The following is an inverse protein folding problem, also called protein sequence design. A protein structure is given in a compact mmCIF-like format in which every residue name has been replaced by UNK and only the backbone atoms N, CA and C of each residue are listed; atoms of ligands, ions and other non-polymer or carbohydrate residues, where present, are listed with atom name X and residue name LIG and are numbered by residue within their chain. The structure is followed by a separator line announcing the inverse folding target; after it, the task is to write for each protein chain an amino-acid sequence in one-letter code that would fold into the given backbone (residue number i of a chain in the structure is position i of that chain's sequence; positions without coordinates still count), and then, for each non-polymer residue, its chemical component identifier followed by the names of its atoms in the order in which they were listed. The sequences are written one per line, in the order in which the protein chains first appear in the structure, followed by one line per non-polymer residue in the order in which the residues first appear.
data_IF_951936879780
#
_entry.id   IF_951936879780
#
_cell.length_a   1.000
_cell.length_b   1.000
_cell.length_c   1.000
_cell.angle_alpha   90.00
_cell.angle_beta   90.00
_cell.angle_gamma   90.00
#
_symmetry.space_group_name_H-M   'P 1'
#
loop_
_entity.id
_entity.type
_entity.pdbx_description
1 polymer ?
#
# COMPACT_ATOMS: atom_id res chain seq x y z
N UNK A 1 10.50 -13.28 -24.59
CA UNK A 1 10.70 -13.60 -23.39
C UNK A 1 11.06 -12.03 -22.46
N UNK A 2 10.05 -11.34 -22.07
CA UNK A 2 10.55 -9.99 -21.23
C UNK A 2 10.77 -10.31 -19.85
N UNK A 3 11.88 -9.61 -19.97
CA UNK A 3 12.61 -9.52 -18.61
C UNK A 3 11.94 -8.82 -17.56
N UNK A 4 10.91 -9.72 -16.52
CA UNK A 4 10.43 -9.37 -15.69
C UNK A 4 11.49 -9.01 -14.49
N UNK A 5 12.30 -7.62 -14.68
CA UNK A 5 12.24 -7.51 -13.19
C UNK A 5 11.27 -7.35 -12.46
N UNK A 6 12.09 -7.74 -11.19
CA UNK A 6 10.98 -7.92 -9.93
C UNK A 6 11.28 -6.67 -9.10
N UNK A 7 10.07 -6.46 -9.25
CA UNK A 7 10.00 -5.22 -8.41
C UNK A 7 11.06 -5.17 -7.19
N UNK A 8 11.30 -4.35 -6.43
CA UNK A 8 11.63 -4.62 -5.41
C UNK A 8 10.82 -4.03 -4.16
N UNK A 9 9.64 -3.58 -4.32
CA UNK A 9 8.97 -3.58 -3.40
C UNK A 9 7.60 -4.01 -3.48
N UNK A 10 6.93 -4.11 -2.64
CA UNK A 10 5.27 -4.35 -2.85
C UNK A 10 4.33 -3.46 -2.05
N UNK A 11 3.25 -3.01 -2.92
CA UNK A 11 2.67 -1.81 -1.81
C UNK A 11 1.11 -2.38 -1.65
N UNK A 12 0.71 -1.75 -0.22
CA UNK A 12 -0.18 -2.39 0.34
C UNK A 12 -1.65 -1.92 -0.22
N UNK A 13 -2.55 -2.54 -0.65
CA UNK A 13 -3.70 -2.29 -0.68
C UNK A 13 -4.51 -1.16 -0.46
N UNK A 14 -4.68 -1.26 0.78
CA UNK A 14 -5.34 0.03 1.85
C UNK A 14 -5.09 1.17 1.62
N UNK A 15 -3.24 1.44 2.22
CA UNK A 15 -2.94 2.80 2.38
C UNK A 15 -1.92 3.25 1.01
N UNK A 16 -1.74 2.10 0.46
CA UNK A 16 -0.53 2.71 -0.65
C UNK A 16 1.16 2.95 -0.27
N UNK A 17 1.01 1.91 1.21
CA UNK A 17 2.35 2.41 1.52
C UNK A 17 3.46 1.23 1.08
N UNK A 18 4.58 1.57 0.22
CA UNK A 18 5.69 0.98 0.02
C UNK A 18 6.26 0.07 0.57
N UNK A 19 6.70 -1.41 0.59
CA UNK A 19 7.82 -2.18 1.41
C UNK A 19 8.52 -2.97 0.59
N UNK A 20 9.91 -3.31 1.27
CA UNK A 20 10.68 -3.91 0.27
C UNK A 20 10.09 -5.59 0.60
N UNK A 21 9.76 -5.99 -0.87
CA UNK A 21 9.93 -7.70 -0.91
C UNK A 21 11.05 -8.33 -0.06
N UNK A 22 10.65 -9.24 1.07
CA UNK A 22 11.81 -9.44 1.75
C UNK A 22 11.88 -11.58 1.97
N UNK A 23 12.81 -12.27 2.20
CA UNK A 23 12.59 -13.64 2.22
C UNK A 23 11.28 -13.89 2.82
N UNK A 24 10.97 -13.28 4.06
CA UNK A 24 9.62 -14.09 5.04
C UNK A 24 8.53 -13.05 3.99
N UNK A 25 8.50 -13.00 3.26
CA UNK A 25 6.89 -12.53 2.48
C UNK A 25 6.72 -13.85 1.34
N UNK A 26 7.56 -14.56 1.10
CA UNK A 26 7.55 -16.41 0.78
C UNK A 26 7.45 -17.58 1.53
N UNK A 27 6.85 -16.92 3.14
CA UNK A 27 7.11 -18.22 3.50
C UNK A 27 5.37 -17.70 4.16
N UNK A 28 4.77 -18.90 5.22
CA UNK A 28 3.63 -18.98 6.20
C UNK A 28 3.66 -18.27 7.07
N UNK A 29 4.88 -17.68 7.16
CA UNK A 29 5.15 -16.49 8.63
C UNK A 29 5.32 -15.14 7.74
N UNK A 30 4.20 -14.61 7.65
CA UNK A 30 4.01 -13.17 6.82
C UNK A 30 3.74 -12.64 8.60
N UNK A 31 4.83 -12.51 9.46
CA UNK A 31 4.56 -11.85 11.02
C UNK A 31 4.20 -10.42 10.53
N UNK A 32 4.58 -9.54 10.07
CA UNK A 32 4.46 -7.87 9.97
C UNK A 32 3.65 -7.36 8.77
N UNK A 33 2.65 -6.97 9.24
CA UNK A 33 1.40 -6.67 8.35
C UNK A 33 2.29 -5.46 8.13
N UNK A 34 0.82 -3.84 7.73
CA UNK A 34 1.35 -3.08 7.19
C UNK A 34 1.47 -1.84 8.08
N UNK A 35 3.00 -1.25 8.09
CA UNK A 35 3.00 -0.24 9.06
C UNK A 35 1.96 0.50 9.53
N UNK A 36 1.17 1.03 8.58
CA UNK A 36 -0.01 2.14 8.87
C UNK A 36 -0.77 1.42 8.80
N UNK A 37 -1.61 0.23 8.44
CA UNK A 37 -2.96 -0.73 8.23
C UNK A 37 -2.81 -1.89 9.06
N UNK A 38 -1.92 -1.73 10.41
CA UNK A 38 -2.16 -2.99 11.46
C UNK A 38 -2.49 -4.20 10.71
N UNK A 39 -1.98 -5.31 11.16
CA UNK A 39 -2.27 -6.48 10.48
C UNK A 39 -2.73 -7.12 9.00
N UNK A 40 -2.87 -5.90 8.16
CA UNK A 40 -3.14 -6.16 7.18
C UNK A 40 -2.16 -6.70 5.76
N UNK A 41 -2.68 -7.78 5.16
CA UNK A 41 -1.64 -8.34 4.69
C UNK A 41 -2.19 -8.37 3.12
N UNK A 42 -2.62 -7.82 3.14
CA UNK A 42 -3.18 -7.45 1.42
C UNK A 42 -2.26 -6.46 0.53
N UNK A 43 -0.98 -6.64 -0.10
CA UNK A 43 -0.08 -6.30 -0.69
C UNK A 43 0.16 -7.20 -2.34
N UNK A 44 0.06 -5.98 -3.38
CA UNK A 44 0.37 -6.39 -4.74
C UNK A 44 2.04 -5.68 -4.80
N UNK A 45 2.22 -6.10 -6.10
CA UNK A 45 3.43 -5.86 -6.77
C UNK A 45 3.01 -4.99 -7.41
N UNK A 46 1.80 -4.89 -8.61
CA UNK A 46 1.07 -4.44 -9.54
C UNK A 46 0.75 -2.83 -8.96
N UNK A 47 1.20 -1.75 -9.41
CA UNK A 47 1.38 -0.63 -8.72
C UNK A 47 2.20 0.07 -9.78
N UNK A 48 1.80 1.50 -9.86
CA UNK A 48 2.21 2.43 -10.62
C UNK A 48 2.88 4.25 -10.41
N UNK A 49 3.95 4.83 -10.45
CA UNK A 49 4.50 5.48 -9.63
C UNK A 49 4.98 5.86 -8.45
N UNK A 50 5.90 6.46 -7.90
CA UNK A 50 6.46 6.07 -6.54
C UNK A 50 6.15 7.87 -6.12
N UNK A 51 5.61 8.21 -4.37
CA UNK A 51 6.14 9.11 -3.56
C UNK A 51 6.94 9.10 -2.57
N UNK A 52 7.32 9.72 -2.54
CA UNK A 52 8.44 9.95 -0.97
C UNK A 52 8.21 10.91 -0.21
N UNK A 53 7.62 10.78 1.09
CA UNK A 53 7.20 11.35 2.24
C UNK A 53 7.96 11.86 2.90
N UNK A 54 9.10 12.62 3.07
CA UNK A 54 9.99 12.69 3.99
C UNK A 54 9.28 13.95 4.89
N UNK A 55 8.07 14.89 4.78
CA UNK A 55 7.79 15.83 5.80
C UNK A 55 6.46 15.89 5.49
N UNK A 56 5.54 16.10 6.62
CA UNK A 56 4.03 16.09 6.55
C UNK A 56 3.33 17.35 6.18
N UNK A 57 2.40 17.54 6.20
CA UNK A 57 1.49 18.84 5.80
C UNK A 57 1.40 18.98 4.25
N UNK A 58 2.41 18.61 3.05
CA UNK A 58 2.35 18.94 1.68
C UNK A 58 0.98 19.05 1.01
N UNK A 59 0.28 19.26 0.10
CA UNK A 59 -0.56 18.95 -1.06
C UNK A 59 -0.47 17.64 -1.75
N UNK A 60 0.66 16.78 -1.51
CA UNK A 60 0.60 15.43 -2.39
C UNK A 60 0.25 14.49 -1.57
N UNK A 61 0.47 14.34 -0.35
CA UNK A 61 0.21 13.47 0.84
C UNK A 61 -1.65 14.64 1.03
N UNK A 62 -1.91 14.97 1.49
CA UNK A 62 -3.41 15.53 1.49
C UNK A 62 -4.13 15.12 0.11
N UNK A 63 -3.60 15.31 -1.22
CA UNK A 63 -4.55 14.63 -2.05
C UNK A 63 -4.50 13.18 -2.27
N UNK A 64 -3.57 12.29 -1.92
CA UNK A 64 -2.88 11.15 -1.88
C UNK A 64 -3.67 10.12 -0.70
N UNK A 65 -4.14 11.38 0.37
CA UNK A 65 -4.47 10.29 1.58
C UNK A 65 -3.91 9.66 2.15
N UNK A 66 -2.51 10.36 2.11
CA UNK A 66 -1.24 10.08 2.73
C UNK A 66 -1.17 10.55 4.29
N UNK A 67 -0.93 9.76 4.80
CA UNK A 67 -0.72 10.50 7.19
C UNK A 67 0.56 10.29 7.45
N UNK A 68 1.47 9.16 6.82
CA UNK A 68 3.15 9.10 7.29
C UNK A 68 3.88 9.51 6.79
N UNK A 69 5.28 9.67 7.48
CA UNK A 69 6.58 9.33 6.47
C UNK A 69 6.75 8.57 5.89
N UNK A 70 7.32 8.14 4.49
CA UNK A 70 7.21 6.73 4.00
C UNK A 70 7.82 7.10 2.31
N UNK A 71 7.20 5.76 1.51
CA UNK A 71 7.49 5.16 0.50
C UNK A 71 5.94 4.83 -0.06
N UNK A 72 5.59 5.35 -1.15
CA UNK A 72 4.09 5.14 -1.36
C UNK A 72 3.64 4.92 -2.75
N UNK A 73 3.17 4.42 -3.39
CA UNK A 73 2.77 4.24 -4.81
C UNK A 73 1.33 5.58 -5.11
N UNK A 74 1.23 5.91 -6.35
CA UNK A 74 -0.29 7.14 -7.11
C UNK A 74 -1.03 5.84 -7.29
N UNK A 75 -0.70 4.89 -8.26
CA UNK A 75 -1.76 3.58 -8.21
C UNK A 75 -1.62 2.38 -7.80
N UNK A 76 -2.72 1.61 -7.41
CA UNK A 76 -2.62 0.31 -7.38
C UNK A 76 -3.44 -0.29 -7.78
N UNK A 77 -3.39 -1.49 -8.34
CA UNK A 77 -4.01 -2.39 -9.01
C UNK A 77 -4.24 -3.78 -8.24
N UNK A 78 -5.61 -4.16 -7.65
CA UNK A 78 -5.80 -5.27 -6.97
C UNK A 78 -7.24 -4.68 -6.19
N UNK A 79 -7.86 -5.29 -5.17
CA UNK A 79 -8.82 -5.33 -4.36
C UNK A 79 -8.28 -5.87 -3.45
N UNK A 80 -7.82 -5.14 -2.10
CA UNK A 80 -7.45 -5.64 -0.66
C UNK A 80 -8.91 -7.41 -0.40
N UNK A 81 -8.02 -8.15 0.44
CA UNK A 81 -8.81 -9.49 1.01
C UNK A 81 -9.98 -8.68 1.77
N UNK A 82 -10.96 -8.93 1.62
CA UNK A 82 -11.90 -9.02 2.84
C UNK A 82 -12.30 -8.90 4.06
N UNK A 83 -11.36 -9.59 4.56
CA UNK A 83 -11.09 -9.71 6.13
C UNK A 83 -10.03 -9.10 6.60
N UNK A 84 -9.20 -8.46 5.80
CA UNK A 84 -8.43 -7.03 5.93
C UNK A 84 -9.20 -6.07 5.71
N UNK A 85 -9.98 -5.72 5.15
CA UNK A 85 -10.71 -4.71 4.99
C UNK A 85 -11.46 -4.51 6.13
N UNK A 86 -12.30 -5.60 6.48
CA UNK A 86 -13.34 -5.64 7.53
C UNK A 86 -12.69 -5.10 8.94
N UNK A 87 -11.61 -5.96 8.99
CA UNK A 87 -10.13 -5.46 10.15
C UNK A 87 -9.79 -3.94 10.54
N UNK A 88 -9.51 -3.49 9.37
CA UNK A 88 -9.14 -1.56 9.20
C UNK A 88 -10.62 -1.34 9.20
N UNK A 89 -11.59 -1.49 8.61
CA UNK A 89 -12.20 -0.71 8.84
C UNK A 89 -13.29 -0.27 10.39
N UNK A 90 -12.92 -1.44 10.99
CA UNK A 90 -13.45 -1.97 12.55
C UNK A 90 -12.71 -0.69 13.05
N UNK A 91 -11.17 -0.91 12.98
CA UNK A 91 -10.52 -0.02 13.47
C UNK A 91 -10.64 1.47 13.41
N UNK A 92 -11.70 1.48 12.76
CA UNK A 92 -11.54 3.40 12.32
C UNK A 92 -11.47 4.18 11.06
N UNK A 93 -10.78 2.64 10.04
CA UNK A 93 -10.29 3.09 8.70
C UNK A 93 -11.63 3.47 7.79
N UNK A 94 -11.30 4.43 6.85
CA UNK A 94 -12.18 4.50 5.90
C UNK A 94 -11.83 3.94 4.56
N UNK A 95 -11.72 2.39 3.77
CA UNK A 95 -11.18 2.48 2.72
C UNK A 95 -11.41 3.19 1.17
N UNK A 96 -10.39 3.54 0.64
CA UNK A 96 -10.85 4.25 -0.41
C UNK A 96 -10.23 3.66 -1.90
N UNK A 97 -10.91 3.11 -2.89
CA UNK A 97 -10.24 2.79 -4.00
C UNK A 97 -9.22 3.69 -4.75
N UNK A 98 -8.00 2.58 -4.69
CA UNK A 98 -6.28 3.54 -4.79
C UNK A 98 -6.39 3.23 -6.34
N UNK A 99 -6.81 2.12 -7.32
CA UNK A 99 -6.99 1.94 -8.89
C UNK A 99 -6.73 3.04 -9.72
N UNK A 100 -7.37 4.10 -9.32
CA UNK A 100 -7.66 5.64 -10.11
C UNK A 100 -6.88 6.73 -9.24
N UNK A 101 -6.43 7.35 -10.11
CA UNK A 101 -6.27 8.67 -9.31
C UNK A 101 -7.55 9.52 -9.07
N UNK A 102 -7.38 10.66 -8.17
CA UNK A 102 -8.84 11.16 -7.77
C UNK A 102 -9.37 11.27 -9.14
N UNK A 103 -10.88 11.46 -8.69
CA UNK A 103 -11.87 12.16 -9.66
C UNK A 103 -12.66 13.00 -8.90
N UNK A 104 -12.44 14.27 -9.67
CA UNK A 104 -13.21 15.59 -9.13
C UNK A 104 -14.57 15.38 -9.74
#
# INVERSE_FOLDING_TARGET
MSNIVKKKFKACMICSALRPITRSDSSDYNTEGCSNCKSVNSFTTHYKGLISISNSGGWVEKWQRLEKKGLYSILIDGVPDEDDLNEFEQNGGTYFDRSQSFRL
#
